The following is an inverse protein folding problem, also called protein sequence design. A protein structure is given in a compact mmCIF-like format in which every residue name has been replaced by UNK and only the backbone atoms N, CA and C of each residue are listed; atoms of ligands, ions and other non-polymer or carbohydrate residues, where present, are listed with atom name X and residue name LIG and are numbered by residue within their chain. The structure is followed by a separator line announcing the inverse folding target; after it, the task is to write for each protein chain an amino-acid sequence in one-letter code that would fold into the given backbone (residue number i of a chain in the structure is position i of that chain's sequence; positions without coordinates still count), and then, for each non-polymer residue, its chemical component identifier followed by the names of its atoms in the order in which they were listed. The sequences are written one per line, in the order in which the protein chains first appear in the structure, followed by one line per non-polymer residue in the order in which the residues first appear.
data_IF_224326622653
#
_entry.id   IF_224326622653
#
_cell.length_a   1.000
_cell.length_b   1.000
_cell.length_c   1.000
_cell.angle_alpha   90.00
_cell.angle_beta   90.00
_cell.angle_gamma   90.00
#
_symmetry.space_group_name_H-M   'P 1'
#
loop_
_entity.id
_entity.type
_entity.pdbx_description
1 polymer ?
#
# COMPACT_ATOMS: atom_id res chain seq x y z
N UNK A 1 40.50 41.77 27.31
CA UNK A 1 39.40 43.04 27.03
C UNK A 1 37.89 42.28 26.37
N UNK A 2 37.05 42.03 27.28
CA UNK A 2 35.12 41.04 26.88
C UNK A 2 34.92 42.22 25.57
N UNK A 3 34.07 41.58 24.74
CA UNK A 3 33.38 42.07 23.62
C UNK A 3 32.48 41.05 23.33
N UNK A 4 31.37 41.31 24.83
CA UNK A 4 30.05 40.58 24.52
C UNK A 4 29.17 41.44 23.73
N UNK A 5 28.41 40.23 22.97
CA UNK A 5 27.73 41.08 21.57
C UNK A 5 26.47 40.37 22.17
N UNK A 6 25.47 40.97 22.35
CA UNK A 6 24.17 40.99 23.01
C UNK A 6 22.83 40.77 22.32
N UNK A 7 22.68 39.54 22.74
CA UNK A 7 21.09 39.08 21.90
C UNK A 7 19.99 39.96 22.12
N UNK A 8 19.15 39.86 20.96
CA UNK A 8 18.02 40.91 20.77
C UNK A 8 17.35 39.89 20.15
N UNK A 9 16.32 39.39 21.24
CA UNK A 9 14.91 39.18 20.49
C UNK A 9 14.20 39.33 20.08
N UNK A 10 14.00 39.40 19.04
CA UNK A 10 12.74 40.02 18.44
C UNK A 10 12.11 39.15 17.42
N UNK A 11 10.65 38.86 18.48
CA UNK A 11 9.90 38.34 18.02
C UNK A 11 8.75 38.78 16.74
N UNK A 12 8.74 38.02 16.11
CA UNK A 12 7.86 38.27 14.80
C UNK A 12 6.75 36.81 14.92
N UNK A 13 5.75 36.97 15.18
CA UNK A 13 4.57 36.27 15.18
C UNK A 13 3.85 36.10 13.86
N UNK A 14 4.49 35.95 12.49
CA UNK A 14 3.26 35.60 11.63
C UNK A 14 2.31 34.33 11.61
N UNK A 15 1.56 34.74 12.11
CA UNK A 15 0.28 33.75 12.26
C UNK A 15 -0.77 33.64 10.99
N UNK A 16 -0.13 33.05 9.77
CA UNK A 16 -1.11 32.91 8.49
C UNK A 16 -1.91 32.01 9.20
N UNK A 17 -2.98 32.53 9.41
CA UNK A 17 -4.63 32.06 9.03
C UNK A 17 -4.90 31.79 7.78
N UNK A 18 -4.43 30.84 7.07
CA UNK A 18 -5.42 30.22 6.12
C UNK A 18 -6.46 30.20 6.30
N UNK A 19 -7.63 30.64 5.95
CA UNK A 19 -9.58 30.51 5.95
C UNK A 19 -9.54 28.79 5.27
N UNK A 20 -10.24 28.03 5.97
CA UNK A 20 -10.82 26.89 4.90
C UNK A 20 -12.45 27.41 3.95
N UNK A 21 -11.86 28.02 2.80
CA UNK A 21 -12.89 28.19 1.30
C UNK A 21 -13.82 27.41 1.84
N UNK A 22 -14.57 27.38 1.99
CA UNK A 22 -16.06 25.95 1.66
C UNK A 22 -16.23 25.96 0.48
N UNK A 23 -15.45 25.31 -0.25
CA UNK A 23 -15.81 24.73 -1.21
C UNK A 23 -16.27 23.89 -1.26
N UNK A 24 -17.80 23.56 -1.94
CA UNK A 24 -19.26 22.57 -2.09
C UNK A 24 -18.56 21.93 -2.78
N UNK A 25 -18.10 20.53 -2.38
CA UNK A 25 -17.62 19.59 -3.06
C UNK A 25 -18.72 18.83 -3.23
N UNK A 26 -19.56 19.08 -4.09
CA UNK A 26 -20.68 18.35 -4.75
C UNK A 26 -19.97 16.75 -4.78
N UNK A 27 -20.59 16.04 -4.31
CA UNK A 27 -19.95 14.40 -4.31
C UNK A 27 -20.18 14.04 -5.84
N UNK A 28 -19.70 14.54 -6.82
CA UNK A 28 -19.76 13.54 -8.06
C UNK A 28 -19.90 11.90 -7.58
N UNK A 29 -21.65 11.48 -7.28
CA UNK A 29 -22.09 10.77 -7.01
C UNK A 29 -21.60 10.09 -8.42
N UNK A 30 -20.87 9.39 -9.31
CA UNK A 30 -21.51 8.84 -10.58
C UNK A 30 -22.50 7.66 -10.24
N UNK A 31 -23.85 8.05 -9.73
CA UNK A 31 -24.84 7.73 -10.31
C UNK A 31 -25.08 7.01 -11.51
N UNK A 32 -24.93 5.99 -11.03
CA UNK A 32 -25.15 5.12 -12.35
C UNK A 32 -26.60 5.04 -12.52
N UNK A 33 -27.33 6.29 -13.45
CA UNK A 33 -28.86 5.87 -14.22
C UNK A 33 -29.23 4.91 -14.46
N UNK A 34 -29.95 3.89 -13.73
CA UNK A 34 -30.43 2.93 -14.00
C UNK A 34 -31.63 3.12 -14.43
N UNK A 35 -32.22 3.34 -15.70
CA UNK A 35 -33.31 3.21 -15.87
C UNK A 35 -33.97 1.96 -15.64
N UNK A 36 -34.89 1.92 -14.23
CA UNK A 36 -35.36 0.45 -14.20
C UNK A 36 -36.90 0.20 -14.69
N UNK A 37 -36.55 -0.62 -15.82
CA UNK A 37 -37.76 -1.28 -16.80
C UNK A 37 -37.97 -2.14 -16.53
N UNK A 38 -38.60 -2.84 -15.44
CA UNK A 38 -38.71 -4.64 -15.49
C UNK A 38 -37.52 -5.44 -15.59
N UNK A 39 -36.97 -5.93 -15.50
CA UNK A 39 -35.97 -6.72 -15.22
C UNK A 39 -34.84 -6.72 -14.24
N UNK A 40 -34.62 -8.10 -13.45
CA UNK A 40 -33.73 -8.17 -12.60
C UNK A 40 -32.39 -7.84 -13.12
N UNK A 41 -31.67 -6.91 -12.49
CA UNK A 41 -30.34 -6.37 -12.89
C UNK A 41 -29.54 -7.04 -11.92
N UNK A 42 -28.81 -8.14 -11.97
CA UNK A 42 -27.93 -8.34 -11.25
C UNK A 42 -26.62 -7.58 -11.56
N UNK A 43 -26.32 -6.77 -10.59
CA UNK A 43 -25.17 -5.84 -10.72
C UNK A 43 -24.30 -7.31 -10.60
N UNK A 44 -23.73 -7.10 -11.73
CA UNK A 44 -22.37 -8.20 -11.61
C UNK A 44 -21.40 -7.38 -10.36
N UNK A 45 -21.21 -8.04 -9.40
CA UNK A 45 -20.65 -7.39 -8.54
C UNK A 45 -18.65 -7.60 -8.84
N UNK A 46 -18.84 -8.63 -9.19
CA UNK A 46 -17.13 -9.33 -9.66
C UNK A 46 -15.90 -8.71 -10.02
N UNK A 47 -16.11 -7.46 -9.79
CA UNK A 47 -15.06 -6.40 -10.51
C UNK A 47 -14.65 -5.47 -9.10
N UNK A 48 -14.10 -6.35 -8.08
CA UNK A 48 -13.35 -5.28 -6.59
C UNK A 48 -12.10 -5.50 -7.07
N UNK A 49 -11.51 -4.89 -8.21
CA UNK A 49 -10.13 -4.53 -7.29
C UNK A 49 -9.96 -2.93 -6.79
N UNK A 50 -8.86 -3.84 -5.82
CA UNK A 50 -8.56 -3.02 -4.62
C UNK A 50 -7.16 -2.45 -5.23
N UNK A 51 -6.38 -1.30 -4.78
CA UNK A 51 -5.21 -0.64 -5.20
C UNK A 51 -4.86 0.16 -3.99
N UNK A 52 -3.10 -0.36 -3.43
CA UNK A 52 -2.23 0.46 -2.43
C UNK A 52 -1.17 1.46 -3.19
N UNK A 53 -0.75 2.41 -2.79
CA UNK A 53 1.14 2.55 -2.84
C UNK A 53 2.29 1.55 -2.38
N UNK A 54 2.80 1.34 -3.15
CA UNK A 54 4.48 0.74 -2.63
C UNK A 54 5.34 1.40 -2.23
N UNK A 55 5.28 1.75 -0.97
CA UNK A 55 6.33 2.71 0.10
C UNK A 55 7.63 2.01 -0.17
N UNK A 56 8.52 2.87 -0.22
CA UNK A 56 10.01 2.24 0.01
C UNK A 56 10.46 3.52 0.97
N UNK A 57 11.20 2.98 2.05
CA UNK A 57 12.00 3.90 2.78
C UNK A 57 11.08 4.32 3.80
N UNK A 58 9.90 3.89 4.03
CA UNK A 58 8.88 4.26 5.16
C UNK A 58 8.11 5.31 3.76
N UNK A 59 8.65 6.45 3.43
CA UNK A 59 7.71 7.56 2.99
C UNK A 59 8.13 7.99 1.55
N UNK A 60 8.55 6.76 0.79
CA UNK A 60 8.64 7.03 -0.44
C UNK A 60 8.13 6.42 -1.57
N UNK A 61 6.92 6.89 -2.68
CA UNK A 61 6.35 6.40 -3.38
C UNK A 61 7.64 5.32 -4.63
N UNK A 62 7.04 4.36 -4.48
CA UNK A 62 7.75 3.15 -5.08
C UNK A 62 7.02 2.56 -6.46
N UNK A 63 5.85 2.90 -6.90
CA UNK A 63 4.96 2.61 -7.02
C UNK A 63 3.55 1.79 -6.59
N UNK A 64 2.99 0.80 -6.80
CA UNK A 64 1.91 0.36 -6.47
C UNK A 64 1.48 -1.08 -6.22
N UNK A 65 0.79 -1.79 -5.19
CA UNK A 65 -0.01 -2.61 -5.28
C UNK A 65 -1.38 -3.33 -5.63
N UNK A 66 -1.80 -4.20 -6.39
CA UNK A 66 -2.82 -4.41 -6.67
C UNK A 66 -3.37 -5.69 -6.20
N UNK A 67 -4.86 -5.62 -5.74
CA UNK A 67 -5.50 -7.21 -5.50
C UNK A 67 -6.23 -7.10 -6.44
N UNK A 68 -6.78 -8.30 -7.50
CA UNK A 68 -7.90 -8.91 -7.67
C UNK A 68 -8.36 -9.90 -7.46
N UNK A 69 -9.45 -10.57 -7.96
CA UNK A 69 -10.30 -11.42 -7.82
C UNK A 69 -10.49 -12.42 -9.15
N UNK A 70 -9.65 -13.43 -9.78
CA UNK A 70 -9.87 -14.11 -11.23
C UNK A 70 -10.33 -15.26 -11.04
N UNK A 71 -11.73 -15.54 -10.94
CA UNK A 71 -12.69 -16.95 -10.27
C UNK A 71 -12.30 -17.19 -9.41
N UNK A 72 -12.37 -16.85 -8.14
CA UNK A 72 -12.34 -16.52 -6.42
C UNK A 72 -10.54 -16.55 -6.35
N UNK A 73 -9.61 -16.93 -7.04
CA UNK A 73 -8.70 -16.70 -7.04
C UNK A 73 -7.92 -15.28 -6.23
N UNK A 74 -7.93 -15.02 -5.61
CA UNK A 74 -6.73 -13.42 -5.11
C UNK A 74 -5.09 -13.88 -5.72
N UNK A 75 -5.34 -12.24 -7.12
CA UNK A 75 -4.57 -12.29 -7.64
C UNK A 75 -3.52 -10.87 -7.42
N UNK A 76 -2.32 -11.06 -6.95
CA UNK A 76 -1.70 -9.82 -6.16
C UNK A 76 -0.37 -9.02 -6.92
N UNK A 77 -0.78 -8.13 -7.89
CA UNK A 77 0.34 -7.56 -8.54
C UNK A 77 0.98 -6.41 -7.61
N UNK A 78 2.35 -6.04 -7.94
CA UNK A 78 3.12 -5.09 -8.03
C UNK A 78 3.57 -4.72 -8.83
N UNK A 79 3.27 -3.04 -9.41
CA UNK A 79 3.81 -2.37 -10.83
C UNK A 79 5.22 -1.28 -9.82
N UNK A 80 6.24 -1.33 -10.03
CA UNK A 80 6.69 -0.21 -9.57
C UNK A 80 6.84 1.24 -10.44
N UNK A 81 6.97 2.27 -9.46
CA UNK A 81 7.31 3.77 -10.39
C UNK A 81 8.39 3.60 -11.50
N UNK A 82 8.69 4.32 -12.23
CA UNK A 82 9.72 4.40 -13.24
C UNK A 82 11.54 4.48 -13.05
N UNK A 83 11.45 4.97 -11.58
CA UNK A 83 12.85 4.87 -11.40
C UNK A 83 13.35 3.90 -10.71
N UNK A 84 12.23 2.88 -10.13
CA UNK A 84 12.64 1.64 -8.82
C UNK A 84 12.15 0.42 -10.17
N UNK A 85 13.13 -0.29 -10.18
CA UNK A 85 12.94 -1.82 -10.17
C UNK A 85 12.71 -2.97 -8.82
N UNK A 86 12.13 -4.10 -9.27
CA UNK A 86 11.43 -4.78 -8.06
C UNK A 86 12.54 -5.64 -7.91
N UNK A 87 13.08 -6.54 -7.21
CA UNK A 87 14.35 -7.37 -7.18
C UNK A 87 13.94 -8.62 -6.24
N UNK A 88 13.25 -8.69 -5.50
CA UNK A 88 12.69 -9.03 -3.98
C UNK A 88 11.15 -9.25 -4.06
N UNK A 89 10.71 -10.00 -3.79
CA UNK A 89 9.05 -9.92 -3.31
C UNK A 89 8.88 -11.04 -2.39
N UNK A 90 8.24 -10.63 -1.22
CA UNK A 90 7.23 -11.54 0.36
C UNK A 90 6.49 -11.03 0.54
N UNK A 91 5.03 -12.24 -0.31
CA UNK A 91 3.74 -11.83 0.28
C UNK A 91 2.99 -13.04 1.18
N UNK A 92 2.56 -12.44 2.40
CA UNK A 92 1.57 -12.87 2.45
C UNK A 92 -0.31 -12.63 1.96
N UNK A 93 -0.73 -13.88 2.05
CA UNK A 93 -2.24 -13.43 2.10
C UNK A 93 -2.93 -14.40 3.08
N UNK A 94 -3.35 -14.15 3.80
CA UNK A 94 -4.54 -15.48 4.97
C UNK A 94 -5.04 -14.70 5.54
N UNK A 95 -5.23 -15.58 6.50
CA UNK A 95 -6.21 -15.01 8.01
C UNK A 95 -5.11 -14.49 9.20
N UNK A 96 -5.46 -12.81 9.68
CA UNK A 96 -4.45 -12.45 10.64
C UNK A 96 -3.29 -12.86 11.49
N UNK A 97 -4.33 -14.03 11.97
CA UNK A 97 -3.37 -15.04 13.40
C UNK A 97 -2.72 -16.24 13.06
N UNK A 98 -2.37 -16.39 11.55
CA UNK A 98 -1.65 -17.16 10.31
C UNK A 98 -0.44 -16.28 10.28
N UNK A 99 -0.11 -14.83 10.35
CA UNK A 99 0.95 -14.66 9.63
C UNK A 99 2.29 -14.19 10.66
N UNK A 100 3.02 -14.90 10.11
CA UNK A 100 4.06 -15.30 11.17
C UNK A 100 5.06 -14.01 11.10
N UNK A 101 5.39 -13.94 12.41
CA UNK A 101 5.48 -12.78 13.57
C UNK A 101 6.54 -13.48 14.62
N UNK A 102 7.60 -12.73 15.26
CA UNK A 102 8.31 -12.90 16.26
C UNK A 102 7.75 -12.91 17.24
N UNK A 103 7.58 -13.30 18.35
CA UNK A 103 7.19 -12.62 19.64
C UNK A 103 7.07 -11.80 20.21
N UNK A 104 7.98 -10.33 19.51
CA UNK A 104 7.70 -9.14 19.61
C UNK A 104 6.62 -8.24 18.80
N UNK A 105 6.02 -9.31 18.20
CA UNK A 105 4.78 -8.72 16.80
C UNK A 105 5.65 -8.34 15.63
N UNK A 106 6.98 -8.55 15.48
CA UNK A 106 7.63 -7.66 14.17
C UNK A 106 7.40 -9.26 13.03
N UNK A 107 6.80 -9.24 11.75
CA UNK A 107 6.52 -9.78 11.00
C UNK A 107 8.44 -11.07 10.44
N UNK A 108 7.89 -11.83 10.12
CA UNK A 108 8.70 -12.94 9.99
C UNK A 108 8.98 -12.86 8.26
N UNK A 109 9.63 -12.20 7.14
CA UNK A 109 9.06 -11.67 6.16
C UNK A 109 9.90 -12.96 5.47
N UNK A 110 11.18 -13.53 5.72
CA UNK A 110 11.36 -14.81 4.89
C UNK A 110 10.89 -16.39 5.28
N UNK A 111 9.28 -16.01 6.47
CA UNK A 111 8.41 -16.72 6.15
C UNK A 111 7.03 -17.04 5.28
N UNK A 112 7.11 -15.93 4.72
CA UNK A 112 5.75 -15.59 4.14
C UNK A 112 5.96 -16.52 3.01
N UNK A 113 4.68 -17.14 2.77
CA UNK A 113 4.51 -18.05 1.85
C UNK A 113 4.84 -18.13 0.19
N UNK A 114 4.72 -16.63 -0.09
CA UNK A 114 5.16 -16.19 -1.66
C UNK A 114 6.35 -15.21 -1.75
N UNK A 115 7.27 -15.79 -1.92
CA UNK A 115 8.79 -14.93 -1.88
C UNK A 115 9.10 -15.95 -3.45
N UNK A 116 10.13 -14.72 -4.03
CA UNK A 116 10.38 -14.72 -5.29
C UNK A 116 11.89 -13.77 -5.45
N UNK A 117 12.99 -13.93 -5.92
CA UNK A 117 14.03 -13.23 -6.67
C UNK A 117 13.64 -12.82 -8.20
N UNK A 118 13.47 -11.54 -8.35
CA UNK A 118 13.47 -10.84 -9.86
C UNK A 118 14.58 -11.01 -10.24
N UNK A 119 14.71 -10.89 -11.78
CA UNK A 119 15.69 -10.35 -12.99
C UNK A 119 16.18 -8.82 -12.70
N UNK A 120 17.23 -8.22 -12.73
CA UNK A 120 17.50 -6.85 -13.12
C UNK A 120 16.49 -6.45 -14.22
N UNK A 121 15.86 -4.82 -14.03
CA UNK A 121 14.96 -4.55 -14.89
C UNK A 121 13.39 -4.91 -14.51
N UNK A 122 12.93 -5.66 -13.70
CA UNK A 122 11.89 -5.97 -13.38
C UNK A 122 11.07 -4.99 -12.65
N UNK A 123 9.62 -4.31 -13.55
CA UNK A 123 8.63 -3.52 -12.82
C UNK A 123 7.68 -4.18 -12.50
N UNK A 124 7.27 -5.30 -12.83
CA UNK A 124 5.92 -5.56 -12.92
C UNK A 124 6.20 -7.57 -12.25
N UNK A 125 5.28 -7.58 -11.23
CA UNK A 125 5.09 -8.96 -10.30
C UNK A 125 4.05 -9.05 -10.60
N UNK A 126 3.50 -10.49 -11.04
CA UNK A 126 1.88 -10.80 -10.34
C UNK A 126 2.05 -12.27 -9.46
N UNK A 127 1.23 -12.59 -8.61
CA UNK A 127 1.60 -13.51 -7.49
C UNK A 127 -0.25 -14.38 -7.81
N UNK A 128 -0.12 -15.49 -7.98
CA UNK A 128 -1.31 -16.11 -7.71
C UNK A 128 -1.44 -17.18 -6.17
N UNK A 129 -2.75 -15.73 -5.55
CA UNK A 129 -2.87 -16.69 -3.85
C UNK A 129 -4.24 -17.77 -4.06
N UNK A 130 -4.20 -17.41 -2.72
CA UNK A 130 -5.59 -19.21 -2.18
C UNK A 130 -6.77 -18.22 -3.09
N UNK A 131 -7.36 -19.26 -3.24
CA UNK A 131 -9.08 -19.60 -3.72
C UNK A 131 -9.61 -18.73 -2.47
N UNK A 132 -10.83 -17.86 -2.57
CA UNK A 132 -12.16 -17.46 -1.55
C UNK A 132 -13.18 -17.03 -1.88
N UNK A 133 -13.88 -16.99 -1.05
CA UNK A 133 -15.72 -16.97 -1.55
C UNK A 133 -15.76 -15.99 -1.17
N UNK A 134 -17.16 -15.31 -1.77
CA UNK A 134 -17.83 -14.48 -1.75
C UNK A 134 -18.45 -14.32 -0.12
N UNK A 135 -18.07 -13.68 0.61
CA UNK A 135 -17.98 -12.94 1.96
C UNK A 135 -16.78 -13.89 2.67
N UNK A 136 -15.48 -13.95 2.63
CA UNK A 136 -14.68 -13.90 2.84
C UNK A 136 -13.49 -12.73 2.68
N UNK A 137 -12.65 -12.84 4.13
CA UNK A 137 -11.84 -11.49 4.13
C UNK A 137 -10.51 -12.42 4.07
N UNK A 138 -9.19 -11.41 3.82
CA UNK A 138 -7.74 -12.07 3.92
C UNK A 138 -6.87 -10.89 4.25
N UNK A 139 -5.94 -10.85 4.53
CA UNK A 139 -4.93 -9.65 5.24
C UNK A 139 -3.71 -10.10 4.13
N UNK A 140 -3.06 -9.09 3.60
CA UNK A 140 -2.00 -9.06 2.59
C UNK A 140 -0.87 -7.95 3.26
N UNK A 141 0.16 -8.45 3.01
CA UNK A 141 1.33 -8.07 4.05
C UNK A 141 1.99 -8.38 2.38
N UNK A 142 2.40 -7.20 1.72
CA UNK A 142 3.10 -7.54 0.14
C UNK A 142 4.29 -6.27 0.52
N UNK A 143 5.13 -7.28 0.45
CA UNK A 143 6.81 -6.73 1.25
C UNK A 143 7.59 -6.70 -0.28
N UNK A 144 8.73 -5.54 -0.71
CA UNK A 144 9.39 -6.26 -1.74
C UNK A 144 10.88 -5.30 -1.44
N UNK A 145 11.67 -5.66 -2.24
CA UNK A 145 13.15 -5.15 -2.48
C UNK A 145 13.15 -4.53 -3.34
N UNK A 146 13.24 -3.12 -3.33
CA UNK A 146 13.54 -2.09 -4.85
C UNK A 146 14.46 -1.68 -5.18
N UNK A 147 15.19 -1.51 -5.97
CA UNK A 147 16.45 -0.38 -6.59
C UNK A 147 16.07 0.35 -7.12
N UNK A 148 16.86 1.79 -7.08
CA UNK A 148 16.51 3.02 -8.01
C UNK A 148 17.45 2.80 -8.91
N UNK A 149 16.93 2.64 -10.23
CA UNK A 149 17.38 2.62 -11.66
C UNK A 149 18.76 3.91 -11.82
N UNK A 150 18.69 4.58 -11.17
CA UNK A 150 19.73 5.88 -11.58
C UNK A 150 20.76 5.47 -10.54
N UNK A 151 20.72 5.13 -8.98
CA UNK A 151 21.65 5.67 -8.27
C UNK A 151 22.14 4.30 -7.74
N UNK A 152 21.31 3.15 -7.69
CA UNK A 152 21.63 1.38 -7.45
C UNK A 152 21.12 1.24 -5.90
N UNK A 153 20.79 2.66 -5.29
CA UNK A 153 20.64 2.27 -3.93
C UNK A 153 19.47 1.32 -3.66
N UNK A 154 19.32 0.60 -2.69
CA UNK A 154 18.36 -0.31 -2.30
C UNK A 154 17.35 0.09 -1.06
N UNK A 155 16.02 -0.36 -1.14
CA UNK A 155 15.11 -0.13 0.05
C UNK A 155 14.15 -0.88 0.10
N UNK A 156 13.82 -1.38 1.42
CA UNK A 156 12.85 -2.09 1.59
C UNK A 156 10.95 -1.62 1.47
N UNK A 157 10.14 -2.15 0.64
CA UNK A 157 9.26 -1.53 0.44
C UNK A 157 7.86 -2.38 0.82
N UNK A 158 6.68 -1.11 1.33
CA UNK A 158 5.35 -2.49 1.45
C UNK A 158 4.25 -1.61 0.83
N UNK A 159 3.70 -2.80 0.82
CA UNK A 159 1.95 -2.46 0.31
C UNK A 159 1.22 -1.28 1.66
N UNK A 160 1.09 -0.03 1.13
CA UNK A 160 0.54 1.10 2.26
C UNK A 160 -0.56 0.43 2.90
N UNK A 161 -0.74 0.55 4.31
CA UNK A 161 -2.04 0.10 5.26
C UNK A 161 -1.45 -0.31 6.35
N UNK A 162 -2.22 -0.37 6.98
CA UNK A 162 -2.02 -0.33 9.01
C UNK A 162 -1.05 -1.37 9.29
N UNK A 163 -0.10 -1.09 10.58
CA UNK A 163 1.12 -1.23 10.65
C UNK A 163 0.85 -2.52 11.54
N UNK A 164 1.56 -3.80 11.08
CA UNK A 164 1.38 -5.32 11.81
C UNK A 164 1.40 -5.12 13.09
N UNK A 165 2.26 -4.49 13.53
CA UNK A 165 2.59 -4.87 14.66
C UNK A 165 3.68 -4.66 14.99
N UNK A 166 4.50 -4.40 16.54
CA UNK A 166 6.19 -4.73 16.97
C UNK A 166 6.72 -3.32 16.76
N UNK A 167 7.88 -3.51 16.34
CA UNK A 167 8.81 -2.50 16.17
C UNK A 167 9.11 -2.04 14.76
N UNK A 168 8.96 -2.45 13.98
CA UNK A 168 9.16 -2.46 12.60
C UNK A 168 8.14 -1.74 11.80
N UNK A 169 8.23 -1.11 10.84
CA UNK A 169 7.34 -0.62 9.83
C UNK A 169 6.58 -0.87 8.98
N UNK A 170 6.29 -2.62 8.90
CA UNK A 170 6.02 -3.32 8.26
C UNK A 170 4.00 -2.94 7.82
N UNK A 171 3.64 -2.98 7.19
CA UNK A 171 2.23 -2.48 6.62
C UNK A 171 1.23 -3.71 6.10
N UNK A 172 0.48 -3.68 6.30
CA UNK A 172 -0.90 -5.16 5.75
C UNK A 172 -1.99 -4.14 5.99
N UNK A 173 -2.83 -4.97 5.16
CA UNK A 173 -4.11 -4.53 4.73
C UNK A 173 -4.79 -5.59 4.45
N UNK A 174 -6.17 -5.52 4.94
CA UNK A 174 -7.41 -6.51 5.07
C UNK A 174 -8.01 -6.34 3.25
N UNK A 175 -8.52 -7.32 3.04
CA UNK A 175 -9.47 -7.29 1.46
C UNK A 175 -10.58 -8.34 1.44
N UNK A 176 -11.57 -8.04 1.36
CA UNK A 176 -12.48 -9.12 1.23
C UNK A 176 -13.52 -9.40 0.05
N UNK A 177 -14.09 -10.61 -0.44
CA UNK A 177 -14.52 -10.61 -1.87
C UNK A 177 -15.82 -10.72 -1.80
#
# INVERSE_FOLDING_TARGET
MKFKITLVLLSALILSSCSPDNEDYTSSETANNIIVIGGATTTDLTNQSFQTELMAGQNIYAGIVNVDIKDGVVVVSYSSDTEWEITETHLYIGALNLLPTTGNGNPMIGQFPYADTHPVGTINVEIVGPTISEGDCVYIAAHAVVVNSDTGDDETAWGAGEPIGGTSWAMMFEYCY
#
